data_IF_688474200749
#
_entry.id   IF_688474200749
#
_cell.length_a   1.000
_cell.length_b   1.000
_cell.length_c   1.000
_cell.angle_alpha   90.00
_cell.angle_beta   90.00
_cell.angle_gamma   90.00
#
_symmetry.space_group_name_H-M   'P 1'
#
loop_
_entity.id
_entity.type
_entity.pdbx_description
1 polymer ?
#
# COMPACT_ATOMS: atom_id res chain seq x y z
N UNK A 1 -7.68 -23.50 14.84
CA UNK A 1 -7.72 -22.65 15.41
C UNK A 1 -8.45 -21.50 15.02
N UNK A 2 -9.31 -21.04 15.84
CA UNK A 2 -10.36 -19.69 15.49
C UNK A 2 -9.47 -18.47 15.40
N UNK A 3 -9.53 -18.03 14.57
CA UNK A 3 -8.73 -16.63 13.57
C UNK A 3 -9.18 -15.78 14.96
N UNK A 4 -9.93 -15.57 15.27
CA UNK A 4 -10.08 -14.44 16.41
C UNK A 4 -8.76 -14.47 17.55
N UNK A 5 -8.61 -15.79 18.08
CA UNK A 5 -7.79 -16.27 18.84
C UNK A 5 -6.32 -16.21 17.93
N UNK A 6 -5.89 -16.12 16.84
CA UNK A 6 -4.33 -16.26 16.52
C UNK A 6 -4.38 -14.47 16.52
N UNK A 7 -5.76 -13.85 15.96
CA UNK A 7 -5.84 -12.63 15.94
C UNK A 7 -5.21 -11.54 17.24
N UNK A 8 -5.66 -11.98 18.26
CA UNK A 8 -5.00 -11.30 19.78
C UNK A 8 -4.12 -11.98 20.37
N UNK A 9 -3.51 -13.28 19.59
CA UNK A 9 -1.54 -13.63 20.02
C UNK A 9 -0.90 -12.62 19.55
N UNK A 10 -1.05 -12.15 18.25
CA UNK A 10 -0.38 -11.34 17.43
C UNK A 10 -0.22 -9.84 17.30
N UNK A 11 -1.12 -9.49 18.05
CA UNK A 11 -1.81 -8.20 17.93
C UNK A 11 -1.17 -7.62 19.08
N UNK A 12 0.10 -7.88 19.60
CA UNK A 12 0.91 -7.14 20.48
C UNK A 12 2.32 -6.31 19.72
N UNK A 13 2.46 -5.36 19.75
CA UNK A 13 1.92 -4.77 20.54
C UNK A 13 0.41 -3.87 20.18
N UNK A 14 0.27 -3.97 19.18
CA UNK A 14 -0.93 -3.34 18.63
C UNK A 14 -1.96 -3.92 18.95
N UNK A 15 -2.79 -3.11 19.38
CA UNK A 15 -4.15 -3.69 19.80
C UNK A 15 -4.66 -3.98 18.69
N UNK A 16 -5.30 -5.19 18.48
CA UNK A 16 -6.95 -6.07 17.76
C UNK A 16 -7.52 -5.21 17.71
N UNK A 17 -8.19 -4.31 18.62
CA UNK A 17 -9.18 -3.38 18.40
C UNK A 17 -8.97 -2.20 17.55
N UNK A 18 -7.72 -1.75 17.73
CA UNK A 18 -7.50 -0.65 16.49
C UNK A 18 -7.67 -0.88 15.19
N UNK A 19 -7.32 -2.25 14.79
CA UNK A 19 -7.62 -2.17 13.38
C UNK A 19 -9.12 -2.41 12.78
N UNK A 20 -9.83 -2.91 14.22
CA UNK A 20 -11.27 -3.16 13.75
C UNK A 20 -11.89 -1.72 13.78
N UNK A 21 -11.76 -0.79 14.93
CA UNK A 21 -12.22 0.50 14.80
C UNK A 21 -11.89 1.57 13.17
N UNK A 22 -10.36 1.16 12.87
CA UNK A 22 -9.58 1.54 11.76
C UNK A 22 -10.67 0.88 10.47
N UNK A 23 -10.92 -0.36 10.26
CA UNK A 23 -11.94 -0.40 9.10
C UNK A 23 -13.22 0.17 8.91
N UNK A 24 -13.92 0.20 10.41
CA UNK A 24 -15.22 0.47 10.34
C UNK A 24 -15.27 2.19 10.04
N UNK A 25 -14.45 2.71 10.61
CA UNK A 25 -14.38 4.41 10.78
C UNK A 25 -13.99 4.82 9.35
N UNK A 26 -13.04 3.69 8.34
CA UNK A 26 -12.87 4.31 7.06
C UNK A 26 -13.42 3.78 5.91
N UNK A 27 -14.33 2.87 6.11
CA UNK A 27 -15.58 2.19 5.88
C UNK A 27 -16.89 1.59 6.31
N UNK A 28 -17.71 2.55 6.91
CA UNK A 28 -18.27 2.60 7.94
C UNK A 28 -19.94 1.51 6.80
N UNK A 29 -19.84 1.51 5.62
CA UNK A 29 -21.04 1.38 4.90
C UNK A 29 -20.91 0.39 3.59
N UNK A 30 -19.33 -0.41 3.91
CA UNK A 30 -19.40 -1.44 2.70
C UNK A 30 -19.26 -2.41 3.08
N UNK A 31 -18.92 -2.80 4.42
CA UNK A 31 -18.47 -4.34 4.78
C UNK A 31 -19.35 -4.77 5.97
N UNK A 32 -20.25 -5.45 5.58
CA UNK A 32 -21.12 -6.39 6.35
C UNK A 32 -19.90 -7.18 7.73
N UNK A 33 -20.55 -7.53 8.91
CA UNK A 33 -19.67 -7.29 10.35
C UNK A 33 -19.07 -9.00 10.36
N UNK A 34 -19.72 -10.05 9.62
CA UNK A 34 -18.65 -11.14 9.50
C UNK A 34 -17.66 -11.37 8.32
N UNK A 35 -17.99 -10.48 7.15
CA UNK A 35 -16.82 -10.11 6.12
C UNK A 35 -15.91 -8.89 6.95
N UNK A 36 -15.85 -7.93 7.72
CA UNK A 36 -14.87 -7.08 8.06
C UNK A 36 -14.03 -7.99 8.83
N UNK A 37 -14.90 -9.15 9.63
CA UNK A 37 -14.43 -9.78 11.21
C UNK A 37 -13.06 -10.41 10.32
N UNK A 38 -13.73 -11.49 9.16
CA UNK A 38 -12.67 -12.62 8.29
C UNK A 38 -11.19 -11.33 7.48
N UNK A 39 -11.72 -10.02 7.12
CA UNK A 39 -10.65 -9.24 6.23
C UNK A 39 -9.30 -9.05 7.09
N UNK A 40 -10.48 -8.46 8.49
CA UNK A 40 -9.79 -7.93 9.52
C UNK A 40 -7.91 -8.91 10.13
N UNK A 41 -8.78 -10.39 10.81
CA UNK A 41 -7.86 -11.29 10.89
C UNK A 41 -6.58 -11.45 9.63
N UNK A 42 -7.44 -11.56 8.56
CA UNK A 42 -6.13 -11.78 7.74
C UNK A 42 -4.85 -10.72 7.41
N UNK A 43 -5.29 -9.24 7.25
CA UNK A 43 -4.57 -8.45 7.35
C UNK A 43 -3.74 -8.52 8.69
N UNK A 44 -4.49 -8.55 10.07
CA UNK A 44 -3.56 -8.54 11.14
C UNK A 44 -2.59 -9.90 11.26
N UNK A 45 -2.67 -10.84 10.71
CA UNK A 45 -1.77 -12.07 10.58
C UNK A 45 -1.03 -11.52 9.62
N UNK A 46 -0.89 -10.70 8.10
CA UNK A 46 -0.05 -10.27 7.71
C UNK A 46 1.12 -9.56 7.71
N UNK A 47 0.64 -8.73 8.94
CA UNK A 47 0.78 -7.58 9.28
C UNK A 47 1.80 -8.05 10.61
N UNK A 48 1.60 -9.15 11.03
CA UNK A 48 2.44 -9.56 12.20
C UNK A 48 3.69 -10.48 11.66
N UNK A 49 3.25 -10.91 10.64
CA UNK A 49 4.14 -12.03 10.30
C UNK A 49 5.43 -11.04 9.30
N UNK A 50 5.16 -9.91 8.80
CA UNK A 50 5.96 -8.98 7.97
C UNK A 50 6.98 -8.63 9.69
N UNK A 51 6.33 -7.65 10.20
CA UNK A 51 6.97 -7.14 11.45
C UNK A 51 7.94 -8.11 12.57
N UNK A 52 7.37 -9.98 12.10
CA UNK A 52 8.55 -10.76 12.90
C UNK A 52 9.15 -11.19 11.89
N UNK A 53 9.62 -10.47 10.37
CA UNK A 53 10.18 -11.15 9.37
C UNK A 53 9.66 -12.50 9.22
N UNK A 54 8.59 -13.20 8.94
CA UNK A 54 8.46 -14.54 8.84
C UNK A 54 7.26 -14.04 7.64
N UNK A 55 6.52 -15.29 7.18
CA UNK A 55 6.23 -15.58 5.93
C UNK A 55 4.62 -15.64 6.40
N UNK A 56 4.04 -15.00 5.96
CA UNK A 56 2.12 -15.81 6.01
C UNK A 56 2.16 -16.94 4.91
N UNK A 57 1.52 -17.89 5.95
CA UNK A 57 1.08 -18.69 4.76
C UNK A 57 2.26 -19.62 4.00
N UNK A 58 3.30 -18.96 4.35
CA UNK A 58 4.45 -18.99 3.46
C UNK A 58 4.91 -18.02 2.85
N UNK A 59 4.17 -17.24 2.44
CA UNK A 59 4.30 -15.48 1.45
C UNK A 59 4.90 -14.44 2.33
N UNK A 60 5.83 -14.06 1.96
CA UNK A 60 6.56 -12.87 2.29
C UNK A 60 5.18 -11.79 2.12
N UNK A 61 6.05 -10.74 2.63
CA UNK A 61 4.94 -9.22 2.21
C UNK A 61 5.33 -8.65 1.30
N UNK A 62 6.03 -8.75 0.01
CA UNK A 62 6.26 -8.20 -0.70
C UNK A 62 4.71 -9.20 -2.16
N UNK A 63 5.58 -10.28 -1.91
CA UNK A 63 4.51 -11.80 -2.48
C UNK A 63 3.15 -11.42 -2.41
N UNK A 64 2.66 -10.93 -1.07
CA UNK A 64 1.44 -11.17 -1.05
C UNK A 64 0.64 -9.61 -1.74
N UNK A 65 1.89 -8.39 -1.44
CA UNK A 65 1.24 -6.92 -1.68
C UNK A 65 1.00 -7.28 -3.40
N UNK A 66 2.21 -8.07 -3.92
CA UNK A 66 1.99 -8.35 -5.20
C UNK A 66 1.17 -8.90 -5.96
N UNK A 67 0.69 -10.25 -5.06
CA UNK A 67 -1.07 -10.72 -5.42
C UNK A 67 -2.05 -10.20 -5.34
N UNK A 68 -2.18 -9.09 -4.20
CA UNK A 68 -3.34 -8.03 -4.54
C UNK A 68 -3.51 -6.97 -5.46
N UNK A 69 -2.35 -6.81 -6.14
CA UNK A 69 -2.11 -6.20 -7.48
C UNK A 69 -2.73 -6.93 -8.33
N UNK A 70 -2.04 -8.29 -8.59
CA UNK A 70 -2.64 -8.96 -9.39
C UNK A 70 -4.29 -9.59 -9.57
N UNK A 71 -4.72 -9.70 -8.58
CA UNK A 71 -6.22 -9.85 -8.35
C UNK A 71 -7.12 -8.38 -9.04
N UNK A 72 -6.37 -7.40 -8.27
CA UNK A 72 -7.15 -6.20 -8.93
C UNK A 72 -6.66 -5.91 -10.30
N UNK A 73 -5.94 -6.34 -10.66
CA UNK A 73 -6.11 -5.68 -12.04
C UNK A 73 -6.75 -7.06 -13.05
N UNK A 74 -6.88 -8.44 -12.65
CA UNK A 74 -7.64 -9.45 -13.25
C UNK A 74 -8.99 -9.04 -14.10
N UNK A 75 -9.81 -8.08 -13.80
CA UNK A 75 -10.86 -7.17 -14.08
C UNK A 75 -11.35 -6.08 -13.39
N UNK A 76 -12.04 -5.47 -14.08
CA UNK A 76 -12.70 -5.90 -15.46
C UNK A 76 -11.24 -6.09 -16.87
N UNK A 77 -11.94 -6.97 -17.82
CA UNK A 77 -11.08 -7.35 -18.42
C UNK A 77 -10.36 -6.83 -19.66
N UNK A 78 -11.97 -5.51 -19.63
CA UNK A 78 -11.74 -4.59 -21.13
C UNK A 78 -11.61 -3.25 -20.95
N UNK A 79 -11.83 -2.57 -18.99
CA UNK A 79 -11.48 -1.16 -19.02
C UNK A 79 -10.35 -0.59 -19.68
N UNK A 80 -10.00 0.68 -20.17
CA UNK A 80 -9.36 1.54 -20.12
C UNK A 80 -9.26 2.45 -18.66
N UNK A 81 -9.77 2.73 -17.45
CA UNK A 81 -10.21 3.19 -16.87
C UNK A 81 -9.75 2.42 -15.10
N UNK A 82 -8.26 2.81 -14.97
CA UNK A 82 -7.78 2.24 -13.88
C UNK A 82 -8.62 1.96 -12.58
N UNK A 83 -9.32 3.36 -12.26
CA UNK A 83 -10.12 2.76 -11.57
C UNK A 83 -11.55 2.22 -11.07
N UNK A 84 -11.80 1.67 -12.65
CA UNK A 84 -12.84 0.46 -12.54
C UNK A 84 -12.11 -0.72 -12.17
N UNK A 85 -11.01 -1.01 -12.33
CA UNK A 85 -10.22 -2.36 -11.49
C UNK A 85 -10.19 -2.41 -10.13
N UNK A 86 -9.86 -1.16 -9.24
CA UNK A 86 -10.10 -0.90 -8.04
C UNK A 86 -11.41 -0.72 -7.34
N UNK A 87 -12.51 -0.27 -7.74
CA UNK A 87 -14.22 -0.34 -7.64
C UNK A 87 -14.43 -2.11 -7.73
N UNK A 88 -13.70 -2.63 -8.72
CA UNK A 88 -14.29 -4.14 -8.31
C UNK A 88 -13.66 -4.86 -7.55
N UNK A 89 -12.59 -4.19 -7.37
CA UNK A 89 -11.57 -5.23 -6.26
C UNK A 89 -11.52 -4.02 -5.09
N UNK A 90 -12.16 -3.66 -4.51
CA UNK A 90 -12.20 -2.77 -3.16
C UNK A 90 -12.03 -3.17 -1.71
N UNK A 91 -12.25 -4.60 -1.98
CA UNK A 91 -11.39 -5.43 -0.52
C UNK A 91 -9.81 -5.33 -0.30
N UNK A 92 -9.64 -5.82 -1.70
CA UNK A 92 -8.35 -6.44 -1.79
C UNK A 92 -7.29 -4.61 -2.28
N UNK A 93 -7.97 -3.70 -2.58
CA UNK A 93 -7.38 -2.06 -2.47
C UNK A 93 -7.38 -2.04 -1.29
N UNK A 94 -8.14 -2.06 -0.27
CA UNK A 94 -8.34 -1.06 0.90
C UNK A 94 -6.92 -2.40 1.47
N UNK A 95 -7.02 -3.30 1.58
CA UNK A 95 -6.02 -4.09 2.58
C UNK A 95 -4.15 -4.14 2.24
N UNK A 96 -4.14 -3.41 0.69
CA UNK A 96 -3.02 -2.73 -0.06
C UNK A 96 -3.16 -1.62 0.90
N UNK A 97 -4.28 -0.83 1.17
CA UNK A 97 -4.04 0.51 2.18
C UNK A 97 -3.78 0.08 3.52
N UNK A 98 -3.88 -0.84 4.19
CA UNK A 98 -3.67 -1.30 5.74
C UNK A 98 -2.40 -1.47 5.33
N UNK A 99 -1.82 -1.74 4.49
CA UNK A 99 -0.03 -2.30 4.24
C UNK A 99 0.72 -1.00 4.73
N UNK A 100 0.06 -0.19 3.99
CA UNK A 100 0.79 1.25 4.01
C UNK A 100 2.03 1.23 3.79
N UNK A 101 3.57 1.65 4.24
CA UNK A 101 4.45 1.36 4.22
C UNK A 101 4.96 0.62 3.56
N UNK A 102 5.15 -0.70 3.60
CA UNK A 102 5.16 -1.62 2.92
C UNK A 102 4.16 -2.28 1.44
N UNK A 103 3.52 -1.53 1.31
CA UNK A 103 2.65 -0.86 0.00
C UNK A 103 3.82 -0.14 -0.81
N UNK A 104 3.96 1.04 -0.06
CA UNK A 104 4.93 1.87 -0.15
C UNK A 104 6.46 1.72 -0.91
N UNK A 105 7.35 0.39 -0.08
CA UNK A 105 8.30 0.01 -0.42
C UNK A 105 7.56 -0.95 -1.87
N UNK A 106 7.15 -1.79 -1.96
CA UNK A 106 7.16 -2.52 -2.89
C UNK A 106 6.65 -1.49 -4.68
N UNK A 107 6.12 -0.76 -4.52
CA UNK A 107 5.61 0.23 -5.55
C UNK A 107 6.94 1.26 -5.56
N UNK A 108 7.84 1.40 -4.51
CA UNK A 108 8.90 2.09 -4.95
C UNK A 108 10.17 0.78 -5.71
N UNK A 109 9.97 0.22 -5.22
CA UNK A 109 10.96 -0.83 -5.52
C UNK A 109 10.76 -1.28 -7.10
N UNK A 110 8.94 -1.37 -7.53
CA UNK A 110 9.10 -1.75 -8.61
C UNK A 110 9.29 -0.48 -9.82
N UNK A 111 9.09 1.38 -8.85
CA UNK A 111 9.37 1.59 -9.79
C UNK A 111 10.55 2.73 -10.29
N UNK A 112 11.54 2.36 -8.97
CA UNK A 112 12.99 2.55 -8.94
C UNK A 112 14.30 1.97 -9.41
N UNK A 113 13.48 0.65 -8.69
CA UNK A 113 14.57 -0.23 -8.81
C UNK A 113 14.30 -1.22 -10.60
N UNK A 114 13.10 -1.66 -10.62
CA UNK A 114 12.85 -2.49 -11.76
C UNK A 114 12.60 -1.28 -13.09
N UNK A 115 12.25 -0.18 -12.70
CA UNK A 115 11.68 0.76 -13.63
C UNK A 115 10.51 -0.16 -14.76
N UNK A 116 10.46 1.06 -15.65
CA UNK A 116 9.57 0.76 -17.06
C UNK A 116 7.67 0.23 -16.69
N UNK A 117 7.30 0.44 -15.69
CA UNK A 117 6.12 0.46 -15.32
C UNK A 117 5.08 1.29 -16.28
N UNK A 118 4.54 0.94 -17.24
CA UNK A 118 4.42 2.06 -18.32
C UNK A 118 2.93 1.38 -18.41
N UNK A 119 2.35 0.25 -17.87
CA UNK A 119 1.22 -0.83 -18.10
C UNK A 119 0.02 -0.15 -17.41
N UNK A 120 -0.99 -1.29 -17.03
CA UNK A 120 -2.16 -1.36 -16.19
C UNK A 120 -1.97 -1.30 -14.18
N UNK A 121 -0.41 -2.14 -14.39
CA UNK A 121 0.07 -2.47 -12.77
C UNK A 121 0.59 -1.04 -12.65
N UNK A 122 1.54 -0.04 -13.53
CA UNK A 122 1.90 1.09 -13.25
C UNK A 122 0.61 2.05 -12.47
N UNK A 123 -0.29 2.38 -13.40
CA UNK A 123 -1.35 3.39 -13.17
C UNK A 123 -1.87 2.76 -11.81
N UNK A 124 -2.12 1.64 -11.29
CA UNK A 124 -2.85 1.33 -10.55
C UNK A 124 -2.00 1.49 -9.00
N UNK A 125 -0.76 1.09 -9.22
CA UNK A 125 0.58 1.70 -8.01
C UNK A 125 0.54 3.50 -7.91
N UNK A 126 0.62 3.84 -8.99
CA UNK A 126 0.29 5.32 -9.01
C UNK A 126 -1.01 5.82 -8.10
N UNK A 127 -1.93 5.47 -8.62
CA UNK A 127 -2.90 5.46 -7.93
C UNK A 127 -2.70 5.47 -6.49
N UNK A 128 -2.45 4.25 -6.38
CA UNK A 128 -2.42 3.82 -4.49
C UNK A 128 -0.81 4.62 -4.26
N UNK A 129 -0.12 5.19 -4.94
CA UNK A 129 0.91 5.75 -4.10
C UNK A 129 0.14 7.33 -3.82
N UNK A 130 -0.46 8.16 -4.54
CA UNK A 130 -1.24 8.99 -4.52
C UNK A 130 -2.23 8.77 -2.84
N UNK A 131 -2.97 7.80 -2.84
CA UNK A 131 -3.65 7.75 -1.84
C UNK A 131 -3.08 7.21 -0.46
N UNK A 132 -1.41 6.56 -0.69
CA UNK A 132 -1.01 6.43 0.98
C UNK A 132 0.12 7.61 0.96
N UNK A 133 0.40 8.60 -0.02
CA UNK A 133 0.81 9.88 0.36
C UNK A 133 0.26 10.91 -0.12
N UNK A 134 -1.02 11.85 0.15
CA UNK A 134 -1.66 12.54 -0.47
C UNK A 134 -0.46 14.03 0.53
N UNK A 135 0.01 14.05 0.38
CA UNK A 135 1.08 14.91 1.02
C UNK A 135 1.79 15.52 0.12
N UNK A 136 2.09 14.25 -1.08
CA UNK A 136 3.53 14.56 -1.58
C UNK A 136 2.65 14.20 -2.85
N UNK A 137 1.54 14.33 -3.22
CA UNK A 137 0.55 14.28 -4.82
C UNK A 137 0.99 14.96 -5.58
N UNK A 138 1.46 14.96 -6.48
CA UNK A 138 1.80 16.04 -7.67
C UNK A 138 0.09 16.26 -8.14
N UNK A 139 0.10 17.51 -9.12
CA UNK A 139 -1.05 18.13 -10.00
C UNK A 139 -0.47 17.85 -11.44
N UNK A 140 -0.18 16.95 -11.72
CA UNK A 140 0.46 16.97 -12.99
C UNK A 140 -0.03 15.75 -14.19
N UNK A 141 -0.61 15.87 -15.33
CA UNK A 141 -0.86 15.06 -16.31
C UNK A 141 0.48 13.97 -16.46
N UNK A 142 0.12 12.55 -16.34
CA UNK A 142 1.34 11.90 -17.20
C UNK A 142 0.86 10.63 -17.74
N UNK A 143 1.41 9.78 -18.51
CA UNK A 143 0.67 9.30 -19.76
C UNK A 143 0.97 7.65 -18.97
N UNK A 144 1.94 7.55 -18.35
CA UNK A 144 2.27 6.37 -17.51
C UNK A 144 2.23 6.34 -16.14
N UNK A 145 2.55 5.19 -15.43
CA UNK A 145 2.65 5.49 -14.01
C UNK A 145 4.11 5.71 -13.65
N UNK A 146 4.53 5.33 -14.79
CA UNK A 146 6.27 5.57 -14.68
C UNK A 146 6.91 7.24 -14.72
N UNK A 147 5.97 7.60 -15.36
CA UNK A 147 6.37 8.91 -15.90
C UNK A 147 6.04 9.78 -14.55
N UNK A 148 4.74 9.56 -14.40
CA UNK A 148 4.26 10.46 -12.97
C UNK A 148 5.35 9.80 -11.67
N UNK A 149 5.85 8.60 -11.56
CA UNK A 149 7.21 8.27 -10.38
C UNK A 149 8.32 9.04 -10.61
N UNK A 150 8.58 9.16 -11.89
CA UNK A 150 10.07 9.69 -12.19
C UNK A 150 9.82 11.10 -11.57
N UNK A 151 8.53 12.10 -11.97
CA UNK A 151 8.58 13.77 -11.05
C UNK A 151 8.15 13.97 -10.26
N UNK A 152 7.69 12.50 -9.55
CA UNK A 152 7.55 12.62 -7.99
C UNK A 152 8.79 11.99 -7.15
N UNK A 153 9.67 11.38 -7.80
CA UNK A 153 11.06 10.87 -7.29
C UNK A 153 11.67 12.63 -7.80
N UNK A 154 11.92 12.95 -8.39
CA UNK A 154 12.44 14.41 -9.04
C UNK A 154 11.92 15.50 -7.70
N UNK A 155 10.70 15.16 -7.30
CA UNK A 155 10.14 16.36 -6.27
C UNK A 155 10.81 16.08 -5.04
N UNK A 156 10.99 14.73 -4.76
CA UNK A 156 11.47 14.02 -3.46
C UNK A 156 12.64 14.73 -3.21
N UNK A 157 13.32 14.45 -4.26
CA UNK A 157 15.03 15.03 -4.01
C UNK A 157 14.87 16.55 -4.12
N UNK A 158 14.15 17.42 -4.24
CA UNK A 158 14.11 18.49 -3.92
C UNK A 158 14.24 18.68 -2.77
N UNK A 159 13.18 17.88 -2.17
CA UNK A 159 12.45 18.46 -0.83
C UNK A 159 13.89 17.72 0.04
N UNK A 160 14.43 16.81 -0.77
CA UNK A 160 15.81 16.81 0.21
C UNK A 160 17.13 17.51 0.33
N UNK A 161 16.83 18.44 -0.62
CA UNK A 161 17.85 19.53 -0.97
C UNK A 161 17.37 20.98 0.04
N UNK A 162 16.15 20.74 0.51
CA UNK A 162 15.27 22.18 1.46
C UNK A 162 15.08 21.99 2.92
N UNK A 163 14.94 20.47 2.94
CA UNK A 163 15.04 20.39 4.71
C UNK A 163 15.88 19.15 5.10
N UNK A 164 16.18 18.91 6.73
CA UNK A 164 17.05 17.97 6.86
C UNK A 164 15.82 16.78 7.12
N UNK A 165 16.70 15.55 7.21
CA UNK A 165 15.72 14.32 7.14
C UNK A 165 14.91 14.30 8.31
N UNK A 166 14.72 14.70 9.64
CA UNK A 166 14.13 14.55 10.81
C UNK A 166 12.82 15.36 10.81
N UNK A 167 12.77 16.47 9.41
CA UNK A 167 11.61 17.33 9.07
C UNK A 167 11.09 16.37 8.05
N UNK A 168 11.54 15.93 7.10
CA UNK A 168 11.01 15.00 6.05
C UNK A 168 10.26 13.88 6.95
N UNK A 169 10.96 13.00 7.61
CA UNK A 169 10.30 11.34 7.85
C UNK A 169 8.90 12.13 9.02
N UNK A 170 9.19 13.67 9.61
CA UNK A 170 7.75 13.82 10.37
C UNK A 170 7.00 14.52 9.02
N UNK A 171 7.09 15.35 8.20
CA UNK A 171 5.89 16.00 7.01
C UNK A 171 6.08 15.06 5.61
N UNK A 172 7.16 14.54 5.79
CA UNK A 172 6.56 13.67 4.27
C UNK A 172 7.57 12.69 4.41
N UNK A 173 6.84 11.76 5.42
CA UNK A 173 6.98 10.10 5.50
C UNK A 173 7.08 9.24 4.54
N UNK A 174 6.49 9.78 2.95
CA UNK A 174 6.39 8.56 2.06
C UNK A 174 8.61 9.17 1.14
N UNK A 175 8.15 10.09 0.97
CA UNK A 175 9.22 11.03 0.47
C UNK A 175 10.70 10.07 1.46
N UNK A 176 10.86 10.52 2.77
CA UNK A 176 11.80 9.61 3.74
C UNK A 176 12.10 8.62 3.16
N UNK A 177 11.32 7.66 2.87
CA UNK A 177 10.41 6.04 2.70
C UNK A 177 11.57 6.04 1.94
N UNK A 178 11.35 6.44 0.44
CA UNK A 178 12.07 5.94 -0.77
C UNK A 178 13.31 6.85 -0.43
N UNK A 179 13.80 8.38 -0.18
CA UNK A 179 14.93 8.49 0.37
C UNK A 179 16.14 7.91 0.96
N UNK A 180 15.58 6.71 2.13
CA UNK A 180 16.32 5.54 2.74
C UNK A 180 16.43 4.33 1.29
N UNK A 181 15.55 4.41 0.71
CA UNK A 181 15.83 3.21 -0.12
C UNK A 181 16.95 3.70 -1.65
N UNK A 182 17.26 4.71 -1.89
CA UNK A 182 18.13 5.51 -2.89
C UNK A 182 19.57 5.75 -2.19
N UNK A 183 19.29 5.63 -1.31
CA UNK A 183 20.85 5.92 -0.42
C UNK A 183 21.16 4.28 -0.21
N UNK A 184 20.98 3.62 -0.27
CA UNK A 184 21.67 2.06 -0.02
C UNK A 184 22.27 1.64 -1.66
#
# INVERSE_FOLDING_TARGET
VDGKYVLKEYWTPRDGSYYVQDVRDKFPDEVEDEALDTQKYIFAQKQTCYDQGVRYGGVDTYSAVEHLFEVIESSPATSSRPADYIDAHSIEYRELMYYGDYTLQYIFSKFYLEGNQTGLRGQLMRIALDDLAPEAQLRLYAETGQAYFDEWRASAIRVSEQHDMDWIKANQPAIWLLLQMIDE
#
